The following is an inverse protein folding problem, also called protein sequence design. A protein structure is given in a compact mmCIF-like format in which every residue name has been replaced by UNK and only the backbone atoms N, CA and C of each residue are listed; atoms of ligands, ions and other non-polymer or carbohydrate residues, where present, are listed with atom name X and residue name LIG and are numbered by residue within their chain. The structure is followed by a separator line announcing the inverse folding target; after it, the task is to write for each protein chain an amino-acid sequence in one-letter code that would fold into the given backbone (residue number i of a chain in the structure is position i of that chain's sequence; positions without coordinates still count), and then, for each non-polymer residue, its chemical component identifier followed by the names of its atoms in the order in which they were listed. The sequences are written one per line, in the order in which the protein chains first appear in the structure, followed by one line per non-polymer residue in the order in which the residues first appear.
data_IF_853594673863
#
_entry.id   IF_853594673863
#
_cell.length_a   1.000
_cell.length_b   1.000
_cell.length_c   1.000
_cell.angle_alpha   90.00
_cell.angle_beta   90.00
_cell.angle_gamma   90.00
#
_symmetry.space_group_name_H-M   'P 1'
#
loop_
_entity.id
_entity.type
_entity.pdbx_description
1 polymer ?
#
# COMPACT_ATOMS: atom_id res chain seq x y z
N UNK A 1 -16.65 -82.03 -25.91
CA UNK A 1 -15.30 -81.04 -26.99
C UNK A 1 -15.10 -79.79 -26.69
N UNK A 2 -14.13 -79.22 -26.73
CA UNK A 2 -13.24 -78.01 -27.26
C UNK A 2 -14.26 -76.83 -27.56
N UNK A 3 -14.10 -75.77 -26.87
CA UNK A 3 -12.67 -74.79 -26.72
C UNK A 3 -12.71 -73.80 -25.74
N UNK A 4 -12.15 -73.19 -25.14
CA UNK A 4 -11.67 -71.56 -24.62
C UNK A 4 -12.26 -70.16 -25.27
N UNK A 5 -12.76 -69.61 -24.67
CA UNK A 5 -12.19 -68.31 -23.90
C UNK A 5 -13.01 -67.58 -22.42
N UNK A 6 -12.38 -66.65 -21.84
CA UNK A 6 -10.85 -66.18 -21.40
C UNK A 6 -10.82 -65.60 -20.38
N UNK A 7 -9.60 -64.84 -19.57
CA UNK A 7 -9.35 -64.02 -18.44
C UNK A 7 -9.22 -62.76 -19.20
N UNK A 8 -9.87 -62.08 -18.75
CA UNK A 8 -9.61 -60.41 -18.78
C UNK A 8 -9.56 -59.76 -17.62
N UNK A 9 -8.68 -59.38 -17.13
CA UNK A 9 -8.60 -58.41 -15.80
C UNK A 9 -8.62 -56.98 -16.64
N UNK A 10 -9.80 -56.36 -16.17
CA UNK A 10 -9.60 -55.01 -16.30
C UNK A 10 -8.75 -54.29 -15.47
N UNK A 11 -7.93 -53.50 -16.24
CA UNK A 11 -7.00 -52.31 -15.58
C UNK A 11 -7.55 -51.17 -15.72
N UNK A 12 -7.89 -50.89 -14.22
CA UNK A 12 -8.28 -49.19 -13.98
C UNK A 12 -7.10 -48.18 -14.23
N UNK A 13 -7.40 -47.66 -15.68
CA UNK A 13 -6.36 -46.66 -16.01
C UNK A 13 -7.26 -45.64 -14.90
N UNK A 14 -6.61 -45.33 -13.97
CA UNK A 14 -6.37 -43.43 -13.72
C UNK A 14 -5.71 -43.12 -14.06
N UNK A 15 -6.38 -42.13 -15.28
CA UNK A 15 -5.95 -40.85 -15.67
C UNK A 15 -5.65 -40.34 -14.51
N UNK A 16 -4.29 -40.00 -13.92
CA UNK A 16 -4.58 -38.56 -13.07
C UNK A 16 -3.36 -37.19 -13.76
N UNK A 17 -4.46 -36.50 -14.33
CA UNK A 17 -4.12 -35.40 -14.99
C UNK A 17 -4.28 -34.47 -14.15
N UNK A 18 -2.90 -34.40 -13.59
CA UNK A 18 -1.97 -33.49 -12.78
C UNK A 18 -2.02 -32.57 -13.69
N UNK A 19 -2.79 -31.67 -13.56
CA UNK A 19 -2.50 -30.40 -14.09
C UNK A 19 -1.59 -29.64 -13.25
N UNK A 20 0.01 -30.00 -13.72
CA UNK A 20 0.88 -29.35 -13.24
C UNK A 20 1.29 -27.89 -13.93
N UNK A 21 -0.05 -26.91 -13.35
CA UNK A 21 0.23 -25.32 -14.05
C UNK A 21 1.39 -25.01 -13.08
N UNK A 22 2.48 -25.28 -14.42
CA UNK A 22 3.87 -24.35 -14.35
C UNK A 22 3.47 -22.83 -14.39
N UNK A 23 3.58 -22.47 -13.57
CA UNK A 23 3.65 -21.00 -13.65
C UNK A 23 4.98 -20.74 -13.70
N UNK A 24 5.09 -20.25 -15.24
CA UNK A 24 5.71 -20.27 -16.55
C UNK A 24 6.21 -18.77 -15.38
N UNK A 25 7.27 -19.08 -15.27
CA UNK A 25 8.31 -18.04 -14.34
C UNK A 25 8.38 -16.94 -15.22
N UNK A 26 7.86 -15.89 -15.85
CA UNK A 26 7.56 -14.73 -16.89
C UNK A 26 8.79 -13.91 -16.11
N UNK A 27 10.01 -14.18 -16.08
CA UNK A 27 11.31 -13.39 -15.77
C UNK A 27 10.90 -11.78 -16.36
N UNK A 28 9.92 -11.79 -15.15
CA UNK A 28 10.17 -10.07 -14.35
C UNK A 28 10.85 -9.36 -13.75
N UNK A 29 12.47 -9.29 -14.06
CA UNK A 29 13.45 -9.39 -13.79
C UNK A 29 14.06 -7.60 -13.77
N UNK A 30 13.00 -7.17 -12.77
CA UNK A 30 13.32 -5.89 -11.53
C UNK A 30 13.10 -6.14 -10.35
N UNK A 31 13.76 -5.56 -9.73
CA UNK A 31 13.70 -5.42 -8.12
C UNK A 31 12.79 -5.16 -7.80
N UNK A 32 12.46 -5.37 -6.20
CA UNK A 32 11.03 -5.75 -5.52
C UNK A 32 10.39 -4.54 -6.13
N UNK A 33 10.97 -3.32 -5.95
CA UNK A 33 10.84 -1.87 -5.92
C UNK A 33 10.18 -1.56 -7.29
N UNK A 34 10.86 -2.09 -8.47
CA UNK A 34 10.37 -1.89 -9.42
C UNK A 34 9.06 -2.35 -9.86
N UNK A 35 9.20 -3.79 -9.55
CA UNK A 35 7.42 -4.92 -9.37
C UNK A 35 6.84 -4.29 -9.01
N UNK A 36 7.11 -2.87 -7.67
CA UNK A 36 5.72 -2.57 -6.82
C UNK A 36 5.16 -1.45 -7.28
N UNK A 37 6.11 -0.90 -8.44
CA UNK A 37 5.87 0.61 -9.20
C UNK A 37 5.19 0.00 -10.29
N UNK A 38 5.50 -0.90 -10.79
CA UNK A 38 4.68 -1.19 -12.11
C UNK A 38 3.78 -1.83 -11.66
N UNK A 39 3.46 -2.18 -10.63
CA UNK A 39 2.07 -3.18 -10.35
C UNK A 39 1.26 -1.67 -9.49
N UNK A 40 1.75 -0.71 -9.38
CA UNK A 40 1.10 0.46 -8.50
C UNK A 40 0.51 1.09 -9.48
N UNK A 41 1.03 1.38 -10.74
CA UNK A 41 1.06 2.20 -11.79
C UNK A 41 -0.26 1.99 -12.84
N UNK A 42 -0.84 0.30 -12.74
CA UNK A 42 -1.32 -0.26 -13.27
C UNK A 42 -3.24 0.26 -13.10
N UNK A 43 -3.20 1.10 -12.17
CA UNK A 43 -4.55 2.06 -11.56
C UNK A 43 -4.21 3.43 -12.17
N UNK A 44 -2.87 3.97 -12.59
CA UNK A 44 -3.12 5.28 -12.61
C UNK A 44 -3.71 5.99 -13.92
N UNK A 45 -4.69 5.16 -14.35
CA UNK A 45 -5.34 5.44 -15.40
C UNK A 45 -6.69 5.73 -14.79
N UNK A 46 -6.80 5.61 -13.97
CA UNK A 46 -7.50 6.02 -12.74
C UNK A 46 -7.74 7.45 -11.77
N UNK A 47 -6.32 8.03 -11.67
CA UNK A 47 -5.75 8.46 -11.17
C UNK A 47 -6.14 10.84 -12.17
N UNK A 48 -6.22 11.13 -11.19
CA UNK A 48 -6.83 12.36 -11.96
C UNK A 48 -5.14 13.09 -11.83
N UNK A 49 -4.43 13.14 -11.48
CA UNK A 49 -2.89 13.55 -11.43
C UNK A 49 -1.77 12.11 -11.51
N UNK A 50 -1.94 11.78 -12.36
CA UNK A 50 -0.52 10.73 -12.67
C UNK A 50 0.61 10.87 -12.00
N UNK A 51 0.93 12.22 -12.48
CA UNK A 51 2.73 12.14 -11.63
C UNK A 51 2.74 12.03 -10.27
N UNK A 52 1.53 12.92 -9.39
CA UNK A 52 1.61 12.65 -8.29
C UNK A 52 1.38 11.05 -7.70
N UNK A 53 0.47 10.70 -8.45
CA UNK A 53 0.04 8.92 -7.90
C UNK A 53 1.09 7.67 -8.63
N UNK A 54 2.02 8.75 -9.50
CA UNK A 54 3.42 7.91 -9.54
C UNK A 54 4.43 8.02 -8.65
N UNK A 55 4.88 9.31 -8.47
CA UNK A 55 5.51 9.58 -7.32
C UNK A 55 5.48 9.03 -6.19
N UNK A 56 4.18 9.41 -5.49
CA UNK A 56 3.65 8.31 -4.14
C UNK A 56 4.17 6.91 -4.06
N UNK A 57 3.47 6.39 -5.32
CA UNK A 57 4.05 4.95 -6.06
C UNK A 57 5.71 4.90 -5.68
N UNK A 58 6.10 5.19 -6.45
CA UNK A 58 7.75 5.21 -5.93
C UNK A 58 7.94 5.48 -4.21
N UNK A 59 7.65 6.42 -3.82
CA UNK A 59 7.84 6.44 -2.44
C UNK A 59 7.54 5.49 -1.56
N UNK A 60 6.16 4.93 -1.89
CA UNK A 60 5.53 4.26 -0.99
C UNK A 60 5.92 2.50 -1.02
N UNK A 61 6.59 1.98 -2.86
CA UNK A 61 7.52 0.87 -3.15
C UNK A 61 8.82 0.91 -2.50
N UNK A 62 9.58 2.16 -2.42
CA UNK A 62 10.82 2.36 -1.78
C UNK A 62 11.02 2.27 -0.71
N UNK A 63 9.44 2.67 0.34
CA UNK A 63 9.44 1.80 1.89
C UNK A 63 9.30 0.42 1.95
N UNK A 64 8.15 -0.34 0.70
CA UNK A 64 7.74 -1.41 1.18
C UNK A 64 9.31 -2.31 0.67
N UNK A 65 9.91 -2.25 -0.27
CA UNK A 65 11.12 -2.90 -0.05
C UNK A 65 12.16 -2.51 1.28
N UNK A 66 12.51 -1.85 1.83
CA UNK A 66 12.94 -2.28 3.14
C UNK A 66 12.25 -2.84 4.19
N UNK A 67 11.16 -3.62 3.98
CA UNK A 67 10.20 -4.11 4.64
C UNK A 67 10.49 -5.63 4.89
N UNK A 68 10.42 -6.27 5.85
CA UNK A 68 10.31 -8.05 5.70
C UNK A 68 8.98 -8.28 5.03
N UNK A 69 8.92 -9.15 4.26
CA UNK A 69 8.09 -9.55 3.29
C UNK A 69 7.79 -11.30 3.80
N UNK A 70 8.45 -11.85 4.32
CA UNK A 70 8.27 -12.99 4.69
C UNK A 70 7.07 -13.87 4.74
N UNK A 71 5.97 -13.34 5.62
CA UNK A 71 5.09 -13.84 5.87
C UNK A 71 3.58 -13.17 5.54
N UNK A 72 2.78 -13.24 5.45
CA UNK A 72 1.16 -12.66 5.03
C UNK A 72 0.85 -11.48 6.26
N UNK A 73 1.14 -11.48 7.46
CA UNK A 73 1.24 -10.56 8.72
C UNK A 73 2.28 -9.34 8.68
N UNK A 74 3.22 -9.72 8.18
CA UNK A 74 4.25 -8.96 7.59
C UNK A 74 4.00 -7.97 6.35
N UNK A 75 3.65 -8.71 5.58
CA UNK A 75 3.25 -8.20 4.01
C UNK A 75 1.86 -7.19 4.62
N UNK A 76 1.04 -7.49 5.50
CA UNK A 76 -0.27 -6.92 6.02
C UNK A 76 0.51 -5.37 6.70
N UNK A 77 1.33 -5.56 7.33
CA UNK A 77 2.27 -4.52 8.25
C UNK A 77 2.85 -3.53 7.06
N UNK A 78 3.64 -4.14 6.78
CA UNK A 78 4.66 -3.22 5.44
C UNK A 78 3.40 -2.47 4.85
N UNK A 79 2.32 -2.84 4.41
CA UNK A 79 1.47 -2.23 3.29
C UNK A 79 1.18 -1.02 4.29
N UNK A 80 0.84 -1.44 5.61
CA UNK A 80 -0.20 -0.64 6.79
C UNK A 80 0.94 0.71 6.73
N UNK A 81 2.19 0.35 7.20
CA UNK A 81 3.18 1.07 7.95
C UNK A 81 3.89 2.24 6.12
N UNK A 82 3.43 1.41 5.55
CA UNK A 82 4.90 2.06 3.99
C UNK A 82 2.98 3.09 3.76
N UNK A 83 2.06 3.05 3.72
CA UNK A 83 1.03 3.58 2.90
C UNK A 83 0.76 4.85 4.26
N UNK A 84 0.45 4.68 5.49
CA UNK A 84 0.71 5.43 6.50
C UNK A 84 1.63 6.63 6.47
N UNK A 85 2.87 6.31 6.51
CA UNK A 85 3.96 7.05 6.29
C UNK A 85 4.35 7.86 5.20
N UNK A 86 4.19 7.23 4.18
CA UNK A 86 4.10 8.26 2.35
C UNK A 86 3.14 9.31 2.63
N UNK A 87 1.56 8.67 3.14
CA UNK A 87 0.97 9.86 3.26
C UNK A 87 0.86 10.97 3.70
N UNK A 88 1.60 10.46 5.44
CA UNK A 88 2.21 12.07 5.80
C UNK A 88 2.64 12.28 5.37
N UNK A 89 4.07 12.16 5.13
CA UNK A 89 5.11 12.73 4.14
C UNK A 89 4.94 13.30 3.32
N UNK A 90 4.02 12.96 2.09
CA UNK A 90 3.80 13.65 1.28
C UNK A 90 2.46 14.91 1.54
N UNK A 91 1.79 14.95 2.38
CA UNK A 91 1.31 16.30 3.20
C UNK A 91 1.74 16.75 3.42
N UNK A 92 2.85 16.62 4.13
CA UNK A 92 4.02 17.63 4.85
C UNK A 92 4.48 18.09 3.83
N UNK A 93 5.52 17.32 3.20
CA UNK A 93 6.39 18.64 2.25
C UNK A 93 5.35 19.00 1.47
N UNK A 94 3.67 19.00 0.91
CA UNK A 94 3.26 20.09 0.18
C UNK A 94 2.80 21.31 1.15
N UNK A 95 2.66 20.85 2.20
CA UNK A 95 2.12 21.74 2.87
C UNK A 95 3.81 22.44 3.33
N UNK A 96 4.64 22.78 3.18
CA UNK A 96 5.70 23.45 3.39
C UNK A 96 6.21 24.39 2.03
N UNK A 97 6.18 23.42 0.88
CA UNK A 97 5.92 24.22 -0.50
C UNK A 97 5.03 24.93 -0.79
N UNK A 98 3.80 24.91 -0.18
CA UNK A 98 2.29 25.64 -0.78
C UNK A 98 2.25 26.93 0.55
N UNK A 99 2.53 26.54 1.84
CA UNK A 99 2.20 27.36 2.80
C UNK A 99 3.03 27.96 3.81
N UNK A 100 4.03 26.83 4.12
CA UNK A 100 5.30 26.52 4.91
C UNK A 100 4.96 26.41 6.34
N UNK A 101 4.98 25.50 6.95
CA UNK A 101 4.88 24.84 8.06
C UNK A 101 4.49 26.17 9.39
N UNK A 102 5.28 26.97 9.42
CA UNK A 102 5.53 28.08 10.04
C UNK A 102 3.98 28.99 10.36
N UNK A 103 3.49 29.04 9.40
CA UNK A 103 2.18 29.57 9.03
C UNK A 103 1.12 28.57 9.21
N UNK A 104 0.99 27.27 8.56
CA UNK A 104 -0.06 26.27 8.60
C UNK A 104 -1.01 25.67 9.99
N UNK A 105 -2.20 25.77 9.17
CA UNK A 105 -3.17 26.28 10.33
C UNK A 105 -3.72 24.75 10.36
N UNK A 106 -4.61 24.07 11.61
CA UNK A 106 -5.27 22.93 11.60
C UNK A 106 -5.70 22.39 10.60
N UNK A 107 -6.59 23.13 10.42
CA UNK A 107 -7.36 23.11 8.86
C UNK A 107 -6.96 22.57 8.04
N UNK A 108 -5.21 23.26 7.29
CA UNK A 108 -4.18 23.17 6.39
C UNK A 108 -3.85 21.06 6.25
N UNK A 109 -3.60 21.24 7.59
CA UNK A 109 -3.38 20.04 7.63
C UNK A 109 -3.78 18.71 7.76
N UNK A 110 -5.43 19.03 7.85
CA UNK A 110 -6.55 18.04 8.30
C UNK A 110 -6.54 18.16 6.36
N UNK A 111 -6.61 19.17 5.54
CA UNK A 111 -6.97 19.28 4.16
C UNK A 111 -5.95 18.75 3.17
N UNK A 112 -4.38 18.62 3.25
CA UNK A 112 -3.55 18.33 2.51
C UNK A 112 -3.67 16.30 2.93
N UNK A 113 -3.92 16.47 4.20
CA UNK A 113 -4.07 14.78 4.49
C UNK A 113 -4.93 14.15 3.52
N UNK A 114 -6.59 14.69 3.86
CA UNK A 114 -7.57 14.48 2.81
C UNK A 114 -7.27 14.41 1.86
N UNK A 115 -6.60 15.17 0.92
CA UNK A 115 -6.19 15.38 -0.48
C UNK A 115 -5.05 14.38 -1.19
N UNK A 116 -3.86 13.94 -0.57
CA UNK A 116 -3.30 12.70 -0.59
C UNK A 116 -3.53 11.98 -0.42
N UNK A 117 -4.56 11.27 -0.14
CA UNK A 117 -5.78 10.21 0.11
C UNK A 117 -6.83 10.25 -0.98
N UNK A 118 -6.68 11.30 -1.48
CA UNK A 118 -7.89 11.13 -3.12
C UNK A 118 -7.16 11.20 -4.05
N UNK A 119 -5.19 11.36 -4.36
CA UNK A 119 -4.73 10.68 -4.86
C UNK A 119 -4.55 9.32 -5.16
N UNK A 120 -4.09 9.27 -4.03
CA UNK A 120 -3.89 7.45 -4.07
C UNK A 120 -5.24 6.21 -4.42
N UNK A 121 -6.21 6.92 -3.92
CA UNK A 121 -7.35 6.44 -3.69
C UNK A 121 -8.71 7.19 -4.46
N UNK A 122 -8.73 7.34 -5.11
CA UNK A 122 -10.11 8.01 -6.26
C UNK A 122 -11.61 7.71 -6.45
N UNK A 123 -11.18 6.81 -5.84
CA UNK A 123 -12.51 6.00 -5.77
C UNK A 123 -12.63 5.55 -4.72
N UNK A 124 -13.02 6.61 -3.80
CA UNK A 124 -13.42 5.81 -2.28
C UNK A 124 -15.28 5.69 -1.96
N UNK A 125 -15.09 4.68 -1.42
CA UNK A 125 -16.51 4.17 -0.65
C UNK A 125 -16.87 5.05 0.37
N UNK A 126 -17.86 5.32 1.14
CA UNK A 126 -18.33 5.71 1.93
C UNK A 126 -17.28 5.41 3.53
N UNK A 127 -17.64 4.11 3.68
CA UNK A 127 -16.13 3.32 4.47
C UNK A 127 -15.08 3.94 4.33
N UNK A 128 -14.67 4.07 3.23
CA UNK A 128 -13.11 4.18 3.02
C UNK A 128 -12.99 5.73 3.47
N UNK A 129 -13.77 6.75 2.78
CA UNK A 129 -14.11 7.99 3.72
C UNK A 129 -13.95 8.28 5.16
N UNK A 130 -14.54 7.31 6.29
CA UNK A 130 -14.75 7.19 7.05
C UNK A 130 -13.43 6.97 7.91
N UNK A 131 -13.07 5.85 7.63
CA UNK A 131 -11.55 5.63 7.86
C UNK A 131 -10.49 6.84 7.48
N UNK A 132 -10.30 7.33 6.59
CA UNK A 132 -9.43 7.80 6.07
C UNK A 132 -9.27 9.33 6.75
N UNK A 133 -11.01 9.62 7.44
CA UNK A 133 -11.55 10.78 8.01
C UNK A 133 -10.63 10.52 9.79
N UNK A 134 -10.94 9.74 10.17
CA UNK A 134 -10.85 9.52 11.35
C UNK A 134 -8.92 8.83 11.78
N UNK A 135 -8.09 9.24 10.20
CA UNK A 135 -6.83 8.76 10.05
C UNK A 135 -6.74 10.17 10.12
N UNK A 136 -6.44 11.21 9.09
CA UNK A 136 -6.45 12.35 9.19
C UNK A 136 -6.65 13.23 10.53
N UNK A 137 -8.17 13.20 11.02
CA UNK A 137 -8.12 13.24 12.75
C UNK A 137 -7.62 12.87 13.66
N UNK A 138 -6.93 11.69 13.62
CA UNK A 138 -5.96 11.06 14.97
C UNK A 138 -4.33 12.01 14.54
N UNK A 139 -4.07 11.97 13.49
CA UNK A 139 -2.83 12.71 12.93
C UNK A 139 -2.78 14.15 12.98
N UNK A 140 -3.41 15.18 12.33
CA UNK A 140 -3.75 16.89 12.40
C UNK A 140 -3.40 17.22 13.72
N UNK A 141 -3.65 16.74 14.43
CA UNK A 141 -2.98 17.32 16.22
C UNK A 141 -2.19 17.05 16.78
N UNK A 142 -0.82 15.85 16.54
CA UNK A 142 0.29 15.33 16.45
C UNK A 142 1.45 16.01 15.44
N UNK A 143 0.79 16.48 14.40
CA UNK A 143 1.25 17.10 13.11
C UNK A 143 1.43 18.51 13.78
N UNK A 144 0.54 18.71 14.31
CA UNK A 144 0.50 20.32 14.59
C UNK A 144 1.31 20.52 15.95
N UNK A 145 1.42 19.53 16.38
CA UNK A 145 2.26 19.61 17.87
C UNK A 145 3.74 19.64 17.38
N UNK A 146 3.59 18.45 16.08
CA UNK A 146 5.62 18.37 15.17
C UNK A 146 6.01 19.70 15.14
N UNK A 147 4.66 20.57 14.31
CA UNK A 147 5.54 21.76 13.72
C UNK A 147 5.60 22.73 14.75
N UNK A 148 5.22 22.89 15.73
CA UNK A 148 5.28 24.09 16.87
C UNK A 148 7.00 23.32 17.55
N UNK A 149 7.25 22.54 17.14
CA UNK A 149 8.87 22.02 17.32
C UNK A 149 9.80 21.75 16.50
N UNK A 150 9.62 22.07 14.78
CA UNK A 150 10.54 21.75 14.20
C UNK A 150 11.70 22.70 14.14
N UNK A 151 11.31 23.99 13.97
CA UNK A 151 12.58 24.97 14.16
C UNK A 151 13.74 24.50 15.57
N UNK A 152 13.57 23.83 16.20
CA UNK A 152 13.98 23.25 17.61
C UNK A 152 14.81 21.56 16.69
N UNK A 153 14.54 20.98 15.71
CA UNK A 153 14.82 19.64 15.41
C UNK A 153 15.65 19.45 13.94
N UNK A 154 16.48 18.70 13.58
CA UNK A 154 17.22 18.27 12.56
C UNK A 154 16.06 17.52 11.42
N UNK A 155 15.88 17.51 10.22
CA UNK A 155 15.54 17.34 9.51
C UNK A 155 15.18 15.92 9.80
N UNK A 156 16.06 15.11 10.05
CA UNK A 156 16.01 13.76 9.99
C UNK A 156 15.04 13.29 11.36
N UNK A 157 15.25 14.46 12.80
CA UNK A 157 14.36 14.00 13.65
C UNK A 157 12.76 14.88 13.49
N UNK A 158 12.32 15.38 12.34
CA UNK A 158 11.54 16.20 11.73
C UNK A 158 10.89 14.92 11.22
N UNK A 159 11.19 14.16 9.99
CA UNK A 159 10.88 12.61 9.45
C UNK A 159 10.65 11.51 10.28
N UNK A 160 11.22 11.67 11.20
CA UNK A 160 11.39 10.57 12.05
C UNK A 160 10.15 10.53 13.15
N UNK A 161 9.57 12.23 13.40
CA UNK A 161 8.09 12.61 13.94
C UNK A 161 7.06 12.48 13.05
N UNK A 162 7.16 12.65 11.90
CA UNK A 162 6.18 11.87 10.90
C UNK A 162 6.00 10.58 11.10
N UNK A 163 7.03 10.19 10.81
CA UNK A 163 7.25 8.27 10.85
C UNK A 163 6.36 8.24 12.13
N UNK A 164 6.82 8.59 13.29
CA UNK A 164 5.69 7.96 14.28
C UNK A 164 4.62 8.40 14.53
N UNK A 165 3.70 9.49 14.06
CA UNK A 165 2.67 9.83 14.07
C UNK A 165 1.81 9.36 13.06
N UNK A 166 2.61 9.07 11.94
CA UNK A 166 2.47 7.51 11.22
C UNK A 166 2.02 6.40 11.48
N UNK A 167 2.54 5.89 12.33
CA UNK A 167 2.51 4.29 12.97
C UNK A 167 1.67 4.49 13.95
N UNK A 168 1.12 5.92 14.80
CA UNK A 168 0.55 6.14 16.28
C UNK A 168 -0.67 6.22 15.47
N UNK A 169 -0.96 6.35 14.07
CA UNK A 169 -2.41 6.60 13.48
C UNK A 169 -2.79 5.20 12.78
N UNK A 170 -2.11 4.25 12.15
CA UNK A 170 -2.08 3.58 11.52
C UNK A 170 -2.90 2.41 11.71
N UNK A 171 -3.26 2.28 12.80
CA UNK A 171 -4.32 1.45 13.55
C UNK A 171 -5.28 1.81 13.07
N UNK A 172 -5.37 3.11 12.85
CA UNK A 172 -7.00 3.10 12.08
C UNK A 172 -7.41 3.22 10.66
N UNK A 173 -6.93 2.71 9.94
CA UNK A 173 -6.38 2.31 9.11
C UNK A 173 -6.09 1.36 7.70
N UNK A 174 -6.71 1.22 7.31
CA UNK A 174 -6.24 -0.23 5.88
C UNK A 174 -6.76 -1.59 6.63
N UNK A 175 -7.67 -1.92 7.27
CA UNK A 175 -8.23 -2.92 7.61
C UNK A 175 -9.01 -3.56 5.34
N UNK A 176 -8.30 -3.16 4.70
CA UNK A 176 -9.16 -3.45 3.32
C UNK A 176 -8.64 -4.98 3.00
N UNK A 177 -9.40 -6.12 3.09
CA UNK A 177 -9.56 -7.16 2.67
C UNK A 177 -8.70 -7.11 1.44
N UNK A 178 -8.25 -8.18 1.48
CA UNK A 178 -7.67 -8.01 -0.51
C UNK A 178 -9.31 -8.71 -0.78
N UNK A 179 -10.10 -8.22 -1.81
CA UNK A 179 -10.66 -8.49 -2.78
C UNK A 179 -10.78 -10.27 -3.67
N UNK A 180 -11.37 -10.90 -3.44
CA UNK A 180 -10.33 -11.84 -4.09
C UNK A 180 -10.59 -11.50 -5.47
N UNK A 181 -10.09 -11.64 -6.40
CA UNK A 181 -9.92 -11.47 -8.03
C UNK A 181 -11.52 -13.04 -8.60
N UNK A 182 -12.40 -12.14 -9.16
CA UNK A 182 -13.28 -13.19 -9.76
C UNK A 182 -13.16 -13.41 -11.05
#
# INVERSE_FOLDING_TARGET
MTFSMLKGTAVVLTMFFSFTVHADPQQQSGDFQTLCTDAWMKKADEAKDKLDYKNFGEKYCGCAAKQSLDNDDAVKKAIQLCMSRTLLHDAMDSLEEEITLSKAKESDINDYCLDRWSVVLPKQTDDDKKLINSYCQCAQPKLMELIKKSDNMTDKEYEAGIDKVADDCADNTLATKPTPAQ
#
